data_IF_207984654134
#
_entry.id   IF_207984654134
#
_cell.length_a   1.000
_cell.length_b   1.000
_cell.length_c   1.000
_cell.angle_alpha   90.00
_cell.angle_beta   90.00
_cell.angle_gamma   90.00
#
_symmetry.space_group_name_H-M   'P 1'
#
loop_
_entity.id
_entity.type
_entity.pdbx_description
1 polymer ?
#
# COMPACT_ATOMS: atom_id res chain seq x y z
N UNK A 1 -13.94 4.14 1.87
CA UNK A 1 -13.43 2.67 2.18
C UNK A 1 -11.93 2.78 1.81
N UNK A 2 -11.32 1.89 2.68
CA UNK A 2 -9.62 2.33 2.51
C UNK A 2 -9.12 1.47 1.24
N UNK A 3 -10.00 0.35 0.76
CA UNK A 3 -9.14 -0.44 0.01
C UNK A 3 -9.51 0.30 -1.51
N UNK A 4 -10.93 0.74 -1.72
CA UNK A 4 -11.18 1.26 -2.75
C UNK A 4 -10.37 2.32 -2.64
N UNK A 5 -9.96 3.38 -2.03
CA UNK A 5 -8.91 4.31 -1.78
C UNK A 5 -7.59 4.04 -2.53
N UNK A 6 -6.58 3.12 -1.83
CA UNK A 6 -5.74 2.26 -2.21
C UNK A 6 -5.80 2.11 -3.72
N UNK A 7 -6.64 1.44 -4.03
CA UNK A 7 -6.85 0.96 -5.50
C UNK A 7 -6.83 2.03 -6.70
N UNK A 8 -7.73 3.05 -6.55
CA UNK A 8 -7.57 4.57 -6.64
C UNK A 8 -6.85 4.67 -7.42
N UNK A 9 -5.75 5.46 -5.91
CA UNK A 9 -4.55 6.21 -5.35
C UNK A 9 -3.75 5.28 -6.86
N UNK A 10 -3.84 4.08 -6.68
CA UNK A 10 -2.58 3.67 -7.63
C UNK A 10 -2.51 3.16 -8.73
N UNK A 11 -3.97 3.79 -9.38
CA UNK A 11 -4.16 3.52 -10.65
C UNK A 11 -3.49 3.98 -11.78
N UNK A 12 -2.55 5.14 -11.76
CA UNK A 12 -1.38 5.64 -12.49
C UNK A 12 -0.44 4.67 -12.56
N UNK A 13 -0.09 3.85 -12.35
CA UNK A 13 1.21 3.41 -11.99
C UNK A 13 0.82 2.14 -13.61
N UNK A 14 -0.81 1.67 -13.52
CA UNK A 14 -0.67 0.97 -14.89
C UNK A 14 -0.59 -0.73 -14.61
N UNK A 15 -0.34 -0.84 -13.34
CA UNK A 15 0.01 -2.48 -12.64
C UNK A 15 -1.05 -3.23 -12.01
N UNK A 16 -1.47 -4.27 -11.93
CA UNK A 16 -2.53 -5.24 -11.05
C UNK A 16 -2.32 -4.19 -9.73
N UNK A 17 -3.13 -4.19 -8.78
CA UNK A 17 -3.30 -3.80 -7.27
C UNK A 17 -4.01 -4.34 -7.17
N UNK A 18 -3.96 -5.58 -6.31
CA UNK A 18 -5.11 -6.29 -5.56
C UNK A 18 -5.16 -6.72 -4.20
N UNK A 19 -5.96 -6.93 -3.49
CA UNK A 19 -6.41 -6.82 -1.99
C UNK A 19 -6.20 -8.44 -1.67
N UNK A 20 -5.26 -8.89 -0.95
CA UNK A 20 -4.51 -10.14 -0.20
C UNK A 20 -4.02 -11.12 -0.94
N UNK A 21 -4.10 -10.83 -2.55
CA UNK A 21 -3.71 -11.93 -3.34
C UNK A 21 -3.67 -11.67 -4.97
N UNK A 22 -2.47 -12.23 -5.83
CA UNK A 22 -3.02 -11.69 -7.23
C UNK A 22 -2.63 -12.88 -8.06
N UNK A 23 -3.45 -13.29 -8.92
CA UNK A 23 -3.51 -14.46 -9.38
C UNK A 23 -3.27 -14.57 -10.90
N UNK A 24 -2.54 -13.22 -11.01
CA UNK A 24 -2.84 -13.45 -12.84
C UNK A 24 -1.00 -13.21 -13.15
N UNK A 25 -0.52 -12.87 -14.24
CA UNK A 25 0.96 -13.71 -14.67
C UNK A 25 1.61 -12.46 -14.59
N UNK A 26 1.47 -11.24 -14.54
CA UNK A 26 2.04 -9.73 -14.51
C UNK A 26 3.67 -10.22 -13.80
N UNK A 27 4.35 -9.51 -14.64
CA UNK A 27 6.03 -9.48 -14.15
C UNK A 27 6.05 -8.32 -13.17
N UNK A 28 4.87 -7.46 -12.59
CA UNK A 28 5.06 -6.39 -11.83
C UNK A 28 3.53 -6.43 -11.47
N UNK A 29 3.24 -6.44 -10.07
CA UNK A 29 2.21 -5.93 -9.63
C UNK A 29 2.14 -5.94 -7.43
N UNK A 30 0.83 -5.19 -7.26
CA UNK A 30 0.87 -4.86 -6.03
C UNK A 30 -0.08 -5.62 -5.41
N UNK A 31 0.40 -6.46 -4.02
CA UNK A 31 -0.49 -6.66 -3.33
C UNK A 31 -0.78 -6.11 -1.97
N UNK A 32 -1.73 -5.78 -1.48
CA UNK A 32 -2.00 -4.99 -0.20
C UNK A 32 -2.95 -5.90 0.76
N UNK A 33 -2.81 -5.11 2.07
CA UNK A 33 -3.61 -5.85 3.06
C UNK A 33 -3.57 -4.59 4.19
N UNK A 34 -5.12 -4.23 4.79
CA UNK A 34 -5.18 -4.16 6.23
C UNK A 34 -4.59 -4.95 6.83
N UNK A 35 -3.57 -5.01 8.00
CA UNK A 35 -3.18 -5.24 9.47
C UNK A 35 -3.78 -4.85 10.37
N UNK A 36 -4.29 -3.81 10.73
CA UNK A 36 -4.64 -3.20 11.95
C UNK A 36 -5.67 -2.17 11.35
N UNK A 37 -6.73 -1.95 12.30
CA UNK A 37 -7.50 -0.82 12.03
C UNK A 37 -7.81 -0.39 13.47
N UNK A 38 -7.78 0.67 14.10
CA UNK A 38 -8.11 0.75 15.56
C UNK A 38 -8.66 1.89 15.94
N UNK A 39 -9.19 2.76 16.43
CA UNK A 39 -9.70 3.77 16.84
C UNK A 39 -8.22 4.44 17.70
N UNK A 40 -8.22 6.14 17.27
CA UNK A 40 -7.24 6.30 17.46
C UNK A 40 -7.60 7.55 18.20
N UNK A 41 -8.75 7.91 18.91
CA UNK A 41 -9.09 8.71 19.83
C UNK A 41 -10.88 9.31 19.23
N UNK A 42 -10.55 10.23 19.68
CA UNK A 42 -11.89 11.07 19.11
C UNK A 42 -11.39 13.07 19.13
N UNK A 43 -12.15 13.48 17.92
CA UNK A 43 -11.61 14.69 17.79
C UNK A 43 -12.78 15.83 18.45
N UNK A 44 -12.52 17.02 18.45
CA UNK A 44 -13.12 18.29 19.45
C UNK A 44 -14.43 18.23 19.01
N UNK A 45 -15.38 17.11 18.24
CA UNK A 45 -16.79 17.27 17.96
C UNK A 45 -16.99 16.14 18.43
N UNK A 46 -16.54 15.23 19.03
CA UNK A 46 -16.94 13.71 19.57
C UNK A 46 -16.71 12.84 17.91
N UNK A 47 -15.93 13.17 17.02
CA UNK A 47 -16.06 12.39 16.12
C UNK A 47 -15.12 11.34 16.35
N UNK A 48 -15.22 9.88 16.00
CA UNK A 48 -14.70 9.20 15.82
C UNK A 48 -13.35 9.22 14.90
N UNK A 49 -12.16 9.22 15.37
CA UNK A 49 -10.44 8.87 14.59
C UNK A 49 -10.62 7.11 14.42
N UNK A 50 -10.39 7.01 13.13
CA UNK A 50 -9.56 5.69 12.96
C UNK A 50 -8.20 5.88 11.88
N UNK A 51 -7.38 4.46 12.95
CA UNK A 51 -6.49 4.46 12.14
C UNK A 51 -6.36 3.21 11.50
N UNK A 52 -5.89 3.38 9.72
CA UNK A 52 -6.01 2.38 8.72
C UNK A 52 -4.22 2.13 8.61
N UNK A 53 -3.88 0.33 9.36
CA UNK A 53 -2.27 0.25 9.23
C UNK A 53 -2.31 -0.73 7.73
N UNK A 54 -1.71 -0.12 6.63
CA UNK A 54 -1.23 -0.98 5.56
C UNK A 54 -0.22 -1.45 5.15
N UNK A 55 -0.17 -2.70 5.28
CA UNK A 55 1.10 -2.90 4.09
C UNK A 55 1.24 -3.34 2.39
N UNK A 56 1.69 -2.87 1.95
CA UNK A 56 1.67 -3.36 0.24
C UNK A 56 2.76 -3.76 0.09
N UNK A 57 3.31 -4.93 -0.92
CA UNK A 57 3.78 -5.89 -1.44
C UNK A 57 3.94 -5.37 -3.28
N UNK A 58 5.53 -5.07 -3.18
CA UNK A 58 5.33 -4.24 -5.13
C UNK A 58 6.28 -5.48 -5.55
N UNK A 59 5.75 -6.82 -6.37
CA UNK A 59 6.97 -7.73 -6.85
C UNK A 59 7.10 -7.09 -8.01
N UNK A 60 8.50 -7.19 -8.75
CA UNK A 60 8.93 -7.02 -9.74
C UNK A 60 9.76 -7.94 -10.47
N UNK A 61 10.07 -8.22 -11.32
CA UNK A 61 11.46 -9.33 -11.77
C UNK A 61 12.37 -8.46 -12.06
N UNK A 62 12.73 -7.21 -12.17
CA UNK A 62 13.93 -6.39 -12.10
C UNK A 62 13.74 -5.02 -11.31
N UNK A 63 14.31 -3.74 -12.23
CA UNK A 63 14.59 -2.69 -11.35
C UNK A 63 13.52 -2.21 -10.84
N UNK A 64 12.55 -2.08 -9.56
CA UNK A 64 12.17 -1.12 -9.57
C UNK A 64 11.99 0.24 -9.13
N UNK A 65 13.02 0.46 -9.14
CA UNK A 65 13.19 2.01 -8.50
C UNK A 65 12.42 3.11 -9.06
N UNK A 66 11.94 3.14 -10.24
CA UNK A 66 10.61 3.72 -11.14
C UNK A 66 9.27 3.56 -10.01
N UNK A 67 9.27 2.16 -9.82
CA UNK A 67 7.96 2.32 -9.32
C UNK A 67 7.61 1.89 -7.76
N UNK A 68 9.09 2.01 -6.99
CA UNK A 68 9.06 2.62 -5.56
C UNK A 68 8.45 3.99 -5.92
N UNK A 69 9.23 4.92 -6.54
CA UNK A 69 9.38 6.11 -6.32
C UNK A 69 7.84 6.69 -6.43
N UNK A 70 6.99 6.47 -7.50
CA UNK A 70 5.80 6.28 -8.33
C UNK A 70 4.79 6.16 -7.05
N UNK A 71 5.22 4.91 -6.58
CA UNK A 71 4.09 4.33 -5.14
C UNK A 71 4.10 5.18 -4.06
N UNK A 72 4.87 5.82 -3.72
CA UNK A 72 5.49 6.59 -3.02
C UNK A 72 4.58 7.99 -2.95
N UNK A 73 4.82 8.38 -3.85
CA UNK A 73 4.69 9.66 -4.32
C UNK A 73 2.73 9.73 -4.39
N UNK A 74 2.26 8.91 -5.08
CA UNK A 74 0.88 8.67 -4.82
C UNK A 74 0.24 8.37 -3.59
N UNK A 75 0.70 7.40 -3.13
CA UNK A 75 0.04 7.44 -2.02
C UNK A 75 0.17 8.85 -1.15
N UNK A 76 1.80 9.49 -0.55
CA UNK A 76 1.72 10.60 0.45
C UNK A 76 0.80 11.34 -0.05
N UNK A 77 -0.19 11.59 -1.98
CA UNK A 77 -0.46 12.65 -2.18
C UNK A 77 -2.13 12.64 -2.15
N UNK A 78 -2.06 11.56 -1.70
CA UNK A 78 -3.72 10.62 -1.18
C UNK A 78 -3.93 10.30 0.29
N UNK A 79 -2.79 11.39 1.32
CA UNK A 79 -2.79 11.39 2.28
C UNK A 79 -2.45 10.31 3.22
N UNK A 80 -1.90 9.22 2.35
CA UNK A 80 -0.79 8.03 3.15
C UNK A 80 0.24 8.76 3.59
N UNK A 81 0.52 7.78 5.52
CA UNK A 81 2.07 8.75 5.95
C UNK A 81 2.46 7.23 5.83
N UNK A 82 3.91 7.64 5.49
CA UNK A 82 4.59 6.32 5.60
C UNK A 82 5.04 6.01 6.89
N UNK A 83 5.39 4.90 7.04
CA UNK A 83 5.87 4.35 8.29
C UNK A 83 6.82 3.71 8.02
N UNK A 84 7.50 2.68 7.43
CA UNK A 84 8.85 1.96 7.36
C UNK A 84 8.36 1.44 5.65
N UNK A 85 9.39 0.78 5.04
CA UNK A 85 9.90 0.42 3.93
C UNK A 85 11.35 -0.63 4.11
N UNK A 86 10.98 -1.69 3.34
CA UNK A 86 12.62 -2.74 2.99
C UNK A 86 12.15 -3.74 1.91
N UNK A 87 13.26 -4.39 1.70
CA UNK A 87 13.29 -4.85 -0.23
C UNK A 87 13.34 -6.62 0.49
N UNK A 88 12.60 -7.51 0.05
CA UNK A 88 13.54 -8.92 0.16
C UNK A 88 13.10 -9.43 -1.44
N UNK A 89 13.68 -10.82 -1.41
CA UNK A 89 14.39 -10.87 -2.73
C UNK A 89 13.72 -12.48 -2.42
N UNK A 90 13.12 -13.22 -3.58
CA UNK A 90 12.59 -14.35 -3.54
C UNK A 90 13.68 -15.47 -4.62
N UNK A 91 14.28 -16.07 -4.17
CA UNK A 91 15.43 -16.91 -4.93
C UNK A 91 14.08 -18.02 -6.09
N UNK A 92 13.42 -18.29 -5.21
CA UNK A 92 12.52 -19.34 -6.16
C UNK A 92 12.10 -18.89 -7.61
N UNK A 93 11.36 -17.91 -7.40
CA UNK A 93 10.25 -16.93 -8.34
C UNK A 93 11.40 -15.89 -9.25
N UNK A 94 12.56 -15.46 -8.50
CA UNK A 94 12.97 -14.27 -8.64
C UNK A 94 12.38 -13.06 -8.90
N UNK A 95 11.35 -12.80 -7.88
CA UNK A 95 10.53 -11.86 -7.63
C UNK A 95 11.72 -10.92 -6.33
N UNK A 96 11.42 -9.53 -6.71
CA UNK A 96 12.11 -8.83 -6.04
C UNK A 96 10.44 -8.21 -5.34
N UNK A 97 10.88 -8.16 -3.76
CA UNK A 97 9.36 -8.22 -2.99
C UNK A 97 9.61 -6.41 -2.43
N UNK A 98 9.57 -5.27 -2.60
CA UNK A 98 9.70 -4.26 -1.64
C UNK A 98 8.39 -4.03 -1.09
N UNK A 99 8.30 -3.78 0.43
CA UNK A 99 7.49 -3.92 0.75
C UNK A 99 7.40 -2.64 1.55
N UNK A 100 5.85 -2.03 2.12
CA UNK A 100 5.96 -0.83 2.47
C UNK A 100 4.60 -1.08 3.26
N UNK A 101 4.76 0.11 4.44
CA UNK A 101 3.98 -0.03 5.33
C UNK A 101 3.18 1.81 5.45
N UNK A 102 2.17 1.87 5.64
CA UNK A 102 2.02 3.23 5.48
C UNK A 102 0.64 2.91 7.01
N UNK A 103 -0.06 4.47 7.33
CA UNK A 103 -0.92 4.73 8.11
C UNK A 103 -1.65 5.70 7.14
N UNK A 104 -3.32 5.27 7.21
CA UNK A 104 -4.19 6.59 7.01
C UNK A 104 -4.93 6.92 8.40
N UNK A 105 -5.15 8.11 8.69
CA UNK A 105 -6.21 8.79 9.68
C UNK A 105 -7.64 8.78 8.65
N UNK A 106 -8.68 8.47 9.17
CA UNK A 106 -10.22 8.40 8.88
C UNK A 106 -10.42 9.21 10.25
N UNK A 107 -11.45 10.03 9.31
CA UNK A 107 -12.23 10.85 10.31
C UNK A 107 -13.91 10.03 10.21
N UNK A 108 -14.73 9.82 10.95
CA UNK A 108 -15.50 9.15 10.95
C UNK A 108 -17.18 10.06 11.63
#
# INVERSE_FOLDING_TARGET
>A
MINKLIIDSLKPLNIPVSLLKYTGSSDEYIVFQEYLQQSEGFSEDDEELTGHYIQLNLFTKGDNTSLVQQTKELLNNSGFKRQNEYDLFDNETGFYNHVFRYFYLEQI
#
